data_IF_382335734674
#
_entry.id   IF_382335734674
#
_cell.length_a   1.000
_cell.length_b   1.000
_cell.length_c   1.000
_cell.angle_alpha   90.00
_cell.angle_beta   90.00
_cell.angle_gamma   90.00
#
_symmetry.space_group_name_H-M   'P 1'
#
loop_
_entity.id
_entity.type
_entity.pdbx_description
1 polymer ?
#
# COMPACT_ATOMS: atom_id res chain seq x y z
N UNK A 1 -13.93 14.94 -12.74
CA UNK A 1 -14.62 15.59 -12.04
C UNK A 1 -15.34 14.51 -11.24
N UNK A 2 -14.73 13.33 -10.87
CA UNK A 2 -15.04 12.12 -9.57
C UNK A 2 -14.87 11.65 -8.43
N UNK A 3 -13.53 12.56 -8.40
CA UNK A 3 -12.76 12.19 -7.05
C UNK A 3 -13.60 13.47 -6.17
N UNK A 4 -14.07 14.37 -6.48
CA UNK A 4 -14.92 15.09 -5.34
C UNK A 4 -16.32 14.33 -4.16
N UNK A 5 -16.45 13.43 -5.39
CA UNK A 5 -17.95 12.95 -4.92
C UNK A 5 -17.28 11.68 -3.76
N UNK A 6 -16.42 10.99 -3.98
CA UNK A 6 -15.32 10.55 -3.09
C UNK A 6 -15.13 10.64 -1.70
N UNK A 7 -14.54 11.89 -1.61
CA UNK A 7 -14.41 12.49 -0.25
C UNK A 7 -15.61 12.81 0.29
N UNK A 8 -16.73 13.78 -0.57
CA UNK A 8 -17.87 14.04 0.04
C UNK A 8 -18.69 12.41 0.54
N UNK A 9 -18.80 11.76 -0.10
CA UNK A 9 -19.55 10.20 0.59
C UNK A 9 -19.25 9.89 1.83
N UNK A 10 -17.47 10.10 1.53
CA UNK A 10 -16.82 9.20 3.15
C UNK A 10 -17.38 10.20 4.47
N UNK A 11 -17.72 11.45 4.33
CA UNK A 11 -18.14 12.03 5.39
C UNK A 11 -19.28 12.05 6.29
N UNK A 12 -20.23 11.49 5.30
CA UNK A 12 -21.71 11.66 6.33
C UNK A 12 -22.79 10.22 6.77
N UNK A 13 -21.32 9.09 6.62
CA UNK A 13 -21.95 8.10 6.37
C UNK A 13 -21.09 6.97 7.53
N UNK A 14 -21.42 7.16 9.17
CA UNK A 14 -20.84 5.68 10.02
C UNK A 14 -20.12 5.16 9.48
N UNK A 15 -18.94 5.23 9.54
CA UNK A 15 -18.20 3.88 9.07
C UNK A 15 -17.65 3.51 10.43
N UNK A 16 -18.60 3.08 11.45
CA UNK A 16 -18.90 2.55 13.34
C UNK A 16 -18.21 0.74 13.12
N UNK A 17 -17.77 0.33 12.22
CA UNK A 17 -16.85 -1.09 12.30
C UNK A 17 -16.03 -1.56 11.67
N UNK A 18 -15.08 -0.60 11.17
CA UNK A 18 -13.65 -0.50 10.28
C UNK A 18 -12.66 0.48 11.13
N UNK A 19 -12.86 0.85 12.29
CA UNK A 19 -12.11 2.16 12.61
C UNK A 19 -11.17 1.78 13.21
N UNK A 20 -9.76 2.04 12.90
CA UNK A 20 -8.53 2.50 13.10
C UNK A 20 -7.46 2.43 11.91
N UNK A 21 -7.21 1.56 11.45
CA UNK A 21 -5.39 1.16 10.69
C UNK A 21 -5.89 1.64 9.46
N UNK A 22 -6.54 0.53 9.06
CA UNK A 22 -7.15 0.35 7.43
C UNK A 22 -7.10 1.71 6.76
N UNK A 23 -8.30 2.50 6.92
CA UNK A 23 -8.51 3.80 6.64
C UNK A 23 -7.35 4.82 6.90
N UNK A 24 -6.51 4.79 7.80
CA UNK A 24 -5.29 5.31 8.43
C UNK A 24 -4.10 5.18 7.35
N UNK A 25 -4.10 3.68 7.01
CA UNK A 25 -2.84 3.45 5.85
C UNK A 25 -3.48 4.43 4.48
N UNK A 26 -4.88 3.89 3.73
CA UNK A 26 -5.51 5.12 2.88
C UNK A 26 -5.13 6.23 2.92
N UNK A 27 -5.58 6.71 4.14
CA UNK A 27 -5.56 8.42 3.89
C UNK A 27 -3.71 8.98 3.78
N UNK A 28 -2.98 7.88 4.59
CA UNK A 28 -1.73 8.44 4.37
C UNK A 28 -1.08 8.27 3.15
N UNK A 29 -1.76 7.36 2.33
CA UNK A 29 -1.09 7.08 0.79
C UNK A 29 -1.30 7.76 -0.17
N UNK A 30 -2.80 8.43 0.30
CA UNK A 30 -3.70 9.78 -0.75
C UNK A 30 -3.10 11.18 -0.27
N UNK A 31 -3.02 10.95 0.84
CA UNK A 31 -1.85 12.41 1.40
C UNK A 31 -0.27 12.52 0.69
N UNK A 32 0.56 11.17 0.73
CA UNK A 32 1.69 10.98 0.29
C UNK A 32 1.47 11.25 -1.80
N UNK A 33 0.58 10.80 -2.12
CA UNK A 33 0.46 11.14 -3.59
C UNK A 33 0.13 12.31 -3.90
N UNK A 34 -0.70 13.08 -3.17
CA UNK A 34 -1.08 14.40 -3.34
C UNK A 34 -0.05 15.66 -3.10
N UNK A 35 1.00 15.23 -2.08
CA UNK A 35 2.17 15.62 -2.17
C UNK A 35 3.51 15.49 -2.82
N UNK A 36 3.63 14.41 -3.10
CA UNK A 36 4.78 13.96 -4.21
C UNK A 36 5.06 13.44 -5.13
N UNK A 37 3.38 13.24 -5.68
CA UNK A 37 2.78 12.75 -6.85
C UNK A 37 3.78 11.42 -7.47
N UNK A 38 3.93 10.79 -6.55
CA UNK A 38 5.02 9.32 -6.87
C UNK A 38 4.19 8.20 -6.44
N UNK A 39 3.66 7.77 -7.28
CA UNK A 39 2.50 6.41 -7.64
C UNK A 39 3.44 5.45 -6.40
N UNK A 40 4.85 4.99 -7.05
CA UNK A 40 5.49 4.01 -6.67
C UNK A 40 5.71 4.18 -4.82
N UNK A 41 6.00 5.43 -4.36
CA UNK A 41 6.24 5.79 -3.07
C UNK A 41 4.88 5.92 -2.29
N UNK A 42 3.42 6.01 -2.45
CA UNK A 42 1.76 6.13 -2.32
C UNK A 42 1.37 4.66 -1.89
N UNK A 43 2.02 3.99 -2.94
CA UNK A 43 1.35 2.43 -2.92
C UNK A 43 2.67 1.75 -1.44
N UNK A 44 3.89 2.09 -1.69
CA UNK A 44 4.75 1.42 -0.52
C UNK A 44 4.57 2.19 0.88
N UNK A 45 3.82 3.46 0.94
CA UNK A 45 3.66 4.37 2.31
C UNK A 45 2.11 3.20 2.68
N UNK A 46 0.99 3.03 1.75
CA UNK A 46 0.20 2.02 1.73
C UNK A 46 0.54 0.90 1.97
N UNK A 47 1.32 0.26 1.53
CA UNK A 47 2.16 -1.43 2.08
C UNK A 47 2.48 -1.24 3.37
N UNK A 48 3.33 -0.26 3.91
CA UNK A 48 4.18 -0.37 5.21
C UNK A 48 3.05 -0.39 6.15
N UNK A 49 2.19 0.58 5.99
CA UNK A 49 1.24 0.64 7.52
C UNK A 49 0.28 -0.33 7.35
N UNK A 50 -0.04 -0.86 6.31
CA UNK A 50 -1.12 -2.56 6.24
C UNK A 50 0.00 -3.27 6.73
N UNK A 51 1.01 -3.52 6.51
CA UNK A 51 1.98 -4.57 6.97
C UNK A 51 2.41 -4.38 8.95
N UNK A 52 2.89 -3.27 9.39
CA UNK A 52 3.30 -2.70 10.36
C UNK A 52 1.66 -2.52 11.19
N UNK A 53 0.92 -2.61 11.15
CA UNK A 53 -0.35 -1.70 11.67
C UNK A 53 -1.57 -3.01 11.83
N UNK A 54 -0.96 -4.13 10.81
CA UNK A 54 -1.85 -5.35 11.90
C UNK A 54 -3.44 -4.93 11.78
N UNK A 55 -4.03 -4.31 10.34
CA UNK A 55 -5.59 -4.12 10.58
C UNK A 55 -6.49 -5.73 10.65
N UNK A 56 -5.76 -7.20 9.47
CA UNK A 56 -5.91 -8.09 9.13
C UNK A 56 -5.61 -9.42 10.53
N UNK A 57 -7.07 -9.51 10.53
CA UNK A 57 -7.05 -10.48 11.87
C UNK A 57 -5.74 -11.89 11.61
N UNK A 58 -6.14 -12.56 10.64
CA UNK A 58 -5.00 -13.91 10.20
C UNK A 58 -4.66 -13.26 8.78
N UNK A 59 -3.28 -13.99 8.71
CA UNK A 59 -2.61 -13.28 7.18
C UNK A 59 -2.36 -12.26 6.75
N UNK A 60 -2.22 -11.31 7.72
CA UNK A 60 -1.91 -9.63 7.32
C UNK A 60 -1.13 -9.59 6.61
N UNK A 61 0.27 -10.07 6.20
CA UNK A 61 1.21 -9.75 5.09
C UNK A 61 0.68 -9.92 3.84
N UNK A 62 0.11 -11.51 3.47
CA UNK A 62 -0.55 -12.37 2.74
C UNK A 62 -1.74 -10.79 2.10
N UNK A 63 -2.78 -10.40 2.37
CA UNK A 63 -3.53 -9.87 2.84
C UNK A 63 -3.07 -8.70 1.82
N UNK A 64 -2.41 -7.90 2.80
CA UNK A 64 -1.65 -6.64 2.12
C UNK A 64 -0.95 -6.99 0.62
N UNK A 65 -0.73 -7.96 0.75
CA UNK A 65 0.71 -8.21 -0.33
C UNK A 65 -0.92 -8.06 -1.63
N UNK A 66 -2.08 -9.16 -1.56
CA UNK A 66 -2.91 -9.22 -2.37
C UNK A 66 -3.68 -7.70 -2.20
N UNK A 67 -3.92 -7.02 -1.45
CA UNK A 67 -4.09 -5.85 -2.03
C UNK A 67 -3.71 -5.17 -2.58
N UNK A 68 -2.32 -4.93 -2.77
CA UNK A 68 -1.12 -4.19 -3.49
C UNK A 68 -1.47 -4.66 -4.97
N UNK A 69 -1.18 -6.20 -5.14
CA UNK A 69 -1.39 -6.31 -6.75
C UNK A 69 -2.45 -6.53 -7.24
N UNK A 70 -3.93 -6.08 -6.05
CA UNK A 70 -4.86 -5.76 -6.91
C UNK A 70 -4.91 -4.49 -7.71
N UNK A 71 -4.62 -3.84 -6.74
CA UNK A 71 -4.11 -2.21 -7.08
C UNK A 71 -3.36 -2.05 -8.55
N UNK A 72 -2.15 -2.87 -8.32
CA UNK A 72 -1.53 -2.76 -9.51
C UNK A 72 -2.21 -3.27 -10.63
N UNK A 73 -3.17 -3.95 -10.78
CA UNK A 73 -3.84 -5.03 -11.83
C UNK A 73 -4.71 -3.87 -11.97
N UNK A 74 -5.66 -3.03 -11.10
CA UNK A 74 -6.69 -1.85 -11.50
C UNK A 74 -6.19 -0.97 -12.16
N UNK A 75 -4.99 -0.52 -11.59
CA UNK A 75 -4.01 1.21 -12.36
C UNK A 75 -3.45 0.94 -13.62
N UNK A 76 -2.88 -0.45 -14.18
CA UNK A 76 -2.87 -0.60 -15.18
C UNK A 76 -3.05 -1.66 -16.34
N UNK A 77 -5.22 -1.66 -15.89
CA UNK A 77 -5.94 -2.31 -16.80
C UNK A 77 -5.29 -4.19 -16.76
N UNK A 78 -4.67 -4.57 -16.06
CA UNK A 78 -4.07 -5.82 -16.00
C UNK A 78 -2.95 -5.85 -17.58
N UNK A 79 -2.19 -5.10 -17.50
CA UNK A 79 -1.33 -4.89 -18.42
C UNK A 79 -0.24 -5.34 -17.94
N UNK A 80 0.09 -5.38 -16.16
CA UNK A 80 1.36 -5.29 -15.85
C UNK A 80 1.36 -6.44 -15.48
N UNK A 81 2.64 -7.02 -15.74
CA UNK A 81 3.31 -8.17 -15.54
C UNK A 81 4.70 -8.25 -14.71
N UNK A 82 4.48 -8.77 -13.53
CA UNK A 82 5.06 -9.34 -12.36
C UNK A 82 6.15 -10.40 -12.60
N UNK A 83 7.67 -10.01 -12.90
CA UNK A 83 8.26 -10.87 -13.10
C UNK A 83 8.30 -12.09 -11.43
N UNK A 84 8.43 -12.95 -11.04
CA UNK A 84 8.43 -13.93 -10.20
C UNK A 84 10.01 -13.95 -9.19
N UNK A 85 10.95 -12.65 -9.85
CA UNK A 85 11.94 -12.61 -8.84
C UNK A 85 11.63 -11.11 -8.21
N UNK A 86 11.35 -10.29 -8.18
CA UNK A 86 10.53 -9.18 -7.87
C UNK A 86 9.38 -9.42 -7.15
N UNK A 87 8.19 -10.25 -7.46
CA UNK A 87 7.39 -10.73 -6.50
C UNK A 87 8.20 -11.45 -5.20
N UNK A 88 9.11 -12.51 -5.46
CA UNK A 88 9.99 -13.17 -4.33
C UNK A 88 10.66 -12.19 -3.63
N UNK A 89 11.05 -11.37 -4.05
CA UNK A 89 11.86 -10.09 -3.77
C UNK A 89 11.14 -9.31 -2.41
N UNK A 90 9.44 -8.58 -3.23
CA UNK A 90 8.59 -7.86 -2.39
C UNK A 90 8.09 -9.22 -1.40
N UNK A 91 7.72 -10.28 -1.16
CA UNK A 91 7.33 -11.12 -0.09
C UNK A 91 8.54 -11.12 0.83
N UNK A 92 9.38 -10.96 0.66
CA UNK A 92 10.29 -11.41 1.83
C UNK A 92 11.02 -9.73 2.56
N UNK A 93 11.03 -8.44 1.80
CA UNK A 93 10.97 -7.27 1.86
C UNK A 93 9.90 -7.20 3.63
N UNK A 94 8.30 -7.64 2.59
CA UNK A 94 7.68 -7.32 3.30
C UNK A 94 7.10 -8.11 4.59
N UNK A 95 7.73 -9.22 4.65
CA UNK A 95 7.83 -10.48 5.58
C UNK A 95 8.98 -9.71 6.24
N UNK A 96 10.16 -9.41 5.93
CA UNK A 96 11.24 -8.80 7.16
C UNK A 96 11.43 -7.36 7.91
N UNK A 97 10.32 -6.47 6.90
CA UNK A 97 9.77 -5.13 7.21
C UNK A 97 8.83 -5.37 8.32
N UNK A 98 7.81 -6.93 8.33
CA UNK A 98 7.03 -6.50 9.09
C UNK A 98 7.28 -7.48 10.77
N UNK A 99 8.57 -8.39 10.28
CA UNK A 99 9.14 -9.36 11.95
C UNK A 99 9.94 -7.99 12.72
N UNK A 100 10.55 -7.15 11.42
CA UNK A 100 11.71 -6.43 11.96
C UNK A 100 11.22 -4.97 11.50
N UNK A 101 10.82 -4.36 11.91
CA UNK A 101 10.46 -3.13 11.56
C UNK A 101 11.73 -2.11 11.92
N UNK A 102 12.46 -1.37 10.84
CA UNK A 102 13.28 -0.26 11.05
C UNK A 102 12.90 0.40 11.94
N UNK A 103 13.96 1.28 12.85
CA UNK A 103 13.97 2.44 13.58
C UNK A 103 13.53 3.49 13.10
N UNK A 104 13.50 3.72 11.59
CA UNK A 104 12.87 4.98 10.41
C UNK A 104 12.09 4.58 9.49
N UNK A 105 10.60 4.78 9.87
CA UNK A 105 9.74 4.50 8.83
C UNK A 105 10.03 4.30 7.40
N UNK A 106 10.38 5.59 6.99
CA UNK A 106 11.31 6.11 5.76
C UNK A 106 12.19 4.76 5.18
N UNK A 107 13.04 4.32 6.15
CA UNK A 107 13.65 3.22 5.30
C UNK A 107 13.26 1.85 4.99
N UNK A 108 11.87 1.71 5.69
CA UNK A 108 11.16 0.43 5.09
C UNK A 108 10.65 0.91 3.90
N UNK A 109 9.89 1.92 3.76
CA UNK A 109 8.58 2.96 2.74
C UNK A 109 10.17 2.99 1.86
N UNK A 110 11.18 2.76 1.54
CA UNK A 110 11.66 3.11 0.41
C UNK A 110 12.38 1.85 -0.42
N UNK A 111 12.64 0.62 0.55
CA UNK A 111 12.67 -0.14 0.29
C UNK A 111 11.65 -1.07 -0.35
N UNK A 112 10.54 -0.96 0.14
CA UNK A 112 9.10 -1.27 -0.37
C UNK A 112 8.62 -0.74 -1.94
N UNK A 113 9.36 0.75 -2.13
CA UNK A 113 9.19 1.57 -3.34
C UNK A 113 10.21 1.07 -4.40
N UNK A 114 11.32 0.33 -3.65
CA UNK A 114 12.02 0.36 -5.04
C UNK A 114 12.09 -0.76 -5.66
N UNK A 115 11.03 -1.78 -5.20
CA UNK A 115 10.57 -2.92 -5.40
C UNK A 115 9.56 -2.86 -6.67
N UNK A 116 8.57 -1.99 -5.93
CA UNK A 116 7.24 -1.11 -6.83
C UNK A 116 7.43 -0.60 -7.79
N UNK A 117 8.83 0.38 -7.87
CA UNK A 117 9.50 0.80 -9.28
C UNK A 117 9.95 0.14 -10.23
N UNK A 118 10.63 -0.98 -10.00
CA UNK A 118 11.15 -2.11 -10.67
C UNK A 118 9.72 -2.88 -11.56
N UNK A 119 8.45 -3.09 -10.52
CA UNK A 119 7.70 -3.59 -11.18
C UNK A 119 7.08 -2.62 -11.76
N UNK A 120 6.53 -1.70 -11.62
CA UNK A 120 5.96 -0.52 -12.66
C UNK A 120 6.65 0.16 -13.88
N UNK A 121 7.98 0.15 -13.31
CA UNK A 121 8.32 1.03 -14.48
C UNK A 121 8.76 2.75 -14.02
N UNK A 122 8.74 3.33 -12.98
CA UNK A 122 8.08 4.06 -12.64
C UNK A 122 9.64 5.09 -12.21
#
# INVERSE_FOLDING_TARGET
MYFNKILWHCRDKKLDFIKGDVSIAIYSAIEDLMRNNNISRSLAVLTYHLITSHPFVDGNKRTALGLLLHILHELFNDKISILPDLLDLLIKTLTDVADNPPEEDEHAINKIRGIIQRIIGD
#
